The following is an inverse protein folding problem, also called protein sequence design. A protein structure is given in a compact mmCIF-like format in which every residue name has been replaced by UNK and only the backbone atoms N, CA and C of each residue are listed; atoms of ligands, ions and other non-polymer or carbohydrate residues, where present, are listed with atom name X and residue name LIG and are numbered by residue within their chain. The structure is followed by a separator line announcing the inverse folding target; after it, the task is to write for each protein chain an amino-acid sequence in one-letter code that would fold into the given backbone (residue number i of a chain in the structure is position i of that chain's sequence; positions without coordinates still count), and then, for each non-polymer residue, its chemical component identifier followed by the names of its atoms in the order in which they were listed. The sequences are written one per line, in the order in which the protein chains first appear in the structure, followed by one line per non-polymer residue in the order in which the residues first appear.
data_IF_520118562768
#
_entry.id   IF_520118562768
#
_cell.length_a   1.000
_cell.length_b   1.000
_cell.length_c   1.000
_cell.angle_alpha   90.00
_cell.angle_beta   90.00
_cell.angle_gamma   90.00
#
_symmetry.space_group_name_H-M   'P 1'
#
loop_
_entity.id
_entity.type
_entity.pdbx_description
1 polymer ?
#
# COMPACT_ATOMS: atom_id res chain seq x y z
N UNK A 1 -0.54 27.97 5.09
CA UNK A 1 0.08 26.54 6.50
C UNK A 1 0.82 25.46 5.72
N UNK A 2 2.07 26.30 5.67
CA UNK A 2 3.61 25.25 4.68
C UNK A 2 3.62 24.22 5.64
N UNK A 3 2.88 23.45 4.67
CA UNK A 3 3.42 21.47 5.24
C UNK A 3 4.89 20.87 4.91
N UNK A 4 5.88 21.80 5.81
CA UNK A 4 7.10 21.42 6.62
C UNK A 4 6.50 19.43 7.00
N UNK A 5 6.75 19.27 5.76
CA UNK A 5 7.42 17.31 6.02
C UNK A 5 7.91 16.78 4.78
N UNK A 6 9.65 16.58 5.03
CA UNK A 6 10.62 16.12 4.10
C UNK A 6 9.56 14.68 3.17
N UNK A 7 9.59 15.21 1.93
CA UNK A 7 8.81 14.69 0.75
C UNK A 7 9.67 13.52 0.66
N UNK A 8 9.67 12.32 0.98
CA UNK A 8 10.47 10.77 0.52
C UNK A 8 9.70 10.12 -1.38
N UNK A 9 10.38 10.45 -2.19
CA UNK A 9 9.87 9.32 -3.25
C UNK A 9 10.70 8.22 -3.22
N UNK A 10 10.10 6.99 -2.54
CA UNK A 10 10.81 5.85 -2.97
C UNK A 10 10.20 4.74 -4.47
N UNK A 11 11.61 4.70 -5.02
CA UNK A 11 11.49 4.00 -6.37
C UNK A 11 11.89 2.66 -6.49
N UNK A 12 10.78 1.68 -6.87
CA UNK A 12 11.18 0.46 -7.45
C UNK A 12 12.23 0.39 -8.21
N UNK A 13 13.42 -0.19 -8.13
CA UNK A 13 14.09 -0.58 -9.55
C UNK A 13 13.96 -1.55 -9.78
N UNK A 14 13.32 -1.80 -11.59
CA UNK A 14 12.95 -2.90 -11.82
C UNK A 14 15.07 -3.75 -12.56
N UNK A 15 14.38 -4.58 -12.55
CA UNK A 15 15.98 -5.81 -12.90
C UNK A 15 15.65 -6.83 -12.99
N UNK A 16 15.58 -7.75 -13.70
CA UNK A 16 16.14 -9.07 -14.08
C UNK A 16 17.53 -9.39 -13.45
N UNK A 17 16.94 -10.08 -12.72
CA UNK A 17 18.39 -10.92 -11.44
C UNK A 17 17.94 -10.42 -10.05
N UNK A 18 19.46 -11.01 -9.62
CA UNK A 18 19.21 -11.29 -8.17
C UNK A 18 20.09 -9.97 -7.29
N UNK A 19 19.85 -8.25 -7.99
CA UNK A 19 19.95 -7.28 -7.77
C UNK A 19 18.75 -6.22 -7.61
N UNK A 20 17.74 -7.12 -7.57
CA UNK A 20 16.22 -6.24 -7.30
C UNK A 20 16.50 -5.73 -6.07
N UNK A 21 15.88 -3.94 -6.01
CA UNK A 21 16.74 -3.44 -4.18
C UNK A 21 15.59 -2.25 -4.70
N UNK A 22 14.65 -1.71 -3.46
CA UNK A 22 14.59 -0.28 -3.90
C UNK A 22 15.09 0.77 -3.23
N UNK A 23 14.61 1.71 -4.00
CA UNK A 23 15.41 2.65 -3.39
C UNK A 23 14.30 4.40 -2.98
N UNK A 24 15.26 4.81 -1.99
CA UNK A 24 14.04 5.71 -1.34
C UNK A 24 14.52 6.86 -1.52
N UNK A 25 14.35 7.78 -2.52
CA UNK A 25 14.90 8.97 -2.47
C UNK A 25 14.53 10.02 -1.84
N UNK A 26 15.06 10.69 -0.64
CA UNK A 26 14.96 12.28 -0.03
C UNK A 26 14.14 13.29 -1.11
N UNK A 27 13.61 13.72 -1.09
CA UNK A 27 13.05 15.54 -1.72
C UNK A 27 12.55 15.92 -0.68
N UNK A 28 13.97 16.59 0.07
CA UNK A 28 14.00 17.96 0.34
C UNK A 28 13.36 18.76 -0.22
N UNK A 29 12.78 19.87 0.43
CA UNK A 29 11.70 21.15 -0.28
C UNK A 29 12.64 22.11 -0.86
N UNK A 30 13.99 21.67 -0.67
CA UNK A 30 14.70 22.97 -1.15
C UNK A 30 15.53 22.60 -2.35
N UNK A 31 15.18 21.74 -2.90
CA UNK A 31 16.22 21.12 -4.03
C UNK A 31 15.20 20.92 -5.01
N UNK A 32 14.93 22.19 -5.70
CA UNK A 32 14.17 22.09 -6.89
C UNK A 32 15.02 21.21 -8.01
N UNK A 33 14.51 20.16 -8.68
CA UNK A 33 15.84 19.26 -9.69
C UNK A 33 15.89 20.92 -10.71
N UNK A 34 16.91 21.12 -10.40
CA UNK A 34 17.91 22.23 -11.76
C UNK A 34 18.07 21.32 -12.70
N UNK A 35 18.11 21.54 -13.89
CA UNK A 35 18.91 20.88 -15.18
C UNK A 35 20.03 20.26 -14.51
N UNK A 36 20.48 19.59 -13.97
CA UNK A 36 21.91 19.33 -13.46
C UNK A 36 21.32 17.62 -13.41
N UNK A 37 22.74 16.70 -13.38
CA UNK A 37 23.11 15.45 -12.85
C UNK A 37 21.96 15.37 -12.06
N UNK A 38 21.13 15.12 -11.43
CA UNK A 38 20.40 14.50 -10.12
C UNK A 38 21.09 13.58 -9.20
N UNK A 39 21.59 14.15 -8.36
CA UNK A 39 22.75 13.19 -7.25
C UNK A 39 21.72 12.25 -6.68
N UNK A 40 21.06 11.07 -7.12
CA UNK A 40 20.32 9.90 -6.26
C UNK A 40 21.49 9.44 -5.23
N UNK A 41 21.13 10.20 -4.01
CA UNK A 41 21.56 9.62 -2.96
C UNK A 41 20.34 8.34 -2.26
N UNK A 42 21.45 7.43 -2.15
CA UNK A 42 20.74 6.03 -1.32
C UNK A 42 20.55 6.30 0.00
N UNK A 43 19.14 6.12 0.11
CA UNK A 43 19.31 6.65 1.88
C UNK A 43 18.59 5.49 2.52
N UNK A 44 18.92 4.22 4.01
CA UNK A 44 18.28 3.64 4.07
C UNK A 44 17.06 3.57 4.62
N UNK A 45 16.58 2.34 4.23
CA UNK A 45 15.02 2.29 4.94
C UNK A 45 14.64 3.29 6.30
N UNK A 46 15.31 2.61 7.45
CA UNK A 46 15.68 3.29 8.57
C UNK A 46 15.55 4.85 8.62
N UNK A 47 16.51 5.60 7.62
CA UNK A 47 16.43 7.05 7.98
C UNK A 47 15.41 7.45 7.14
N UNK A 48 14.27 6.82 6.71
CA UNK A 48 13.23 7.15 6.31
C UNK A 48 11.87 7.35 7.44
N UNK A 49 12.19 6.71 8.47
CA UNK A 49 11.41 6.38 9.20
C UNK A 49 10.28 7.84 9.90
N UNK A 50 9.40 7.97 10.05
CA UNK A 50 8.58 8.98 10.17
C UNK A 50 7.48 9.24 9.32
N UNK A 51 7.50 8.96 8.60
CA UNK A 51 6.69 9.08 7.42
C UNK A 51 4.77 8.31 7.81
N UNK A 52 4.55 7.59 8.80
CA UNK A 52 3.46 6.67 9.16
C UNK A 52 3.14 8.09 10.31
N UNK A 53 3.95 9.00 11.11
CA UNK A 53 3.50 9.51 12.26
C UNK A 53 3.33 10.81 11.60
N UNK A 54 4.32 11.22 10.93
CA UNK A 54 3.86 12.76 10.05
C UNK A 54 2.55 12.98 9.19
N UNK A 55 2.94 11.84 8.25
CA UNK A 55 1.90 11.56 7.30
C UNK A 55 0.01 11.26 7.19
N UNK A 56 0.92 10.13 8.37
CA UNK A 56 -0.77 8.90 9.06
C UNK A 56 -1.49 9.19 10.01
N UNK A 57 -0.57 9.63 11.36
CA UNK A 57 -0.81 10.18 12.31
C UNK A 57 -1.22 8.74 13.03
N UNK A 58 0.28 7.74 12.76
CA UNK A 58 0.10 6.18 13.59
C UNK A 58 1.45 6.37 14.11
N UNK A 59 1.23 6.42 15.52
CA UNK A 59 2.36 6.66 16.50
C UNK A 59 3.03 5.11 16.73
N UNK A 60 3.73 4.87 17.17
CA UNK A 60 4.62 3.43 17.62
C UNK A 60 5.06 2.28 16.58
N UNK A 61 4.96 2.95 15.43
CA UNK A 61 4.79 1.84 14.25
C UNK A 61 6.84 2.10 13.42
N UNK A 62 7.49 2.93 14.21
CA UNK A 62 8.81 3.41 13.46
C UNK A 62 9.78 2.01 13.51
N UNK A 63 9.93 1.26 14.23
CA UNK A 63 10.48 -0.44 13.79
C UNK A 63 9.91 -1.10 12.25
N UNK A 64 8.54 -1.11 12.49
CA UNK A 64 8.11 -2.03 11.49
C UNK A 64 7.80 -1.39 9.62
N UNK A 65 7.62 0.28 10.24
CA UNK A 65 7.88 1.39 9.06
C UNK A 65 8.23 0.93 7.61
N UNK A 66 9.59 0.36 8.18
CA UNK A 66 10.62 0.40 6.63
C UNK A 66 10.02 -1.16 6.06
N UNK A 67 9.69 -2.31 6.80
CA UNK A 67 9.23 -3.36 6.11
C UNK A 67 8.00 -2.80 5.28
N UNK A 68 7.00 -2.28 6.11
CA UNK A 68 6.05 -2.14 5.55
C UNK A 68 5.55 -0.83 4.51
N UNK A 69 6.83 0.25 4.19
CA UNK A 69 6.94 0.85 2.96
C UNK A 69 7.17 -0.08 1.61
N UNK A 70 8.99 -0.97 2.27
CA UNK A 70 9.15 -2.01 1.80
C UNK A 70 7.89 -2.83 0.67
N UNK A 71 7.09 -3.18 1.39
CA UNK A 71 5.75 -4.67 0.59
C UNK A 71 5.17 -3.64 -0.16
N UNK A 72 4.64 -1.76 0.75
CA UNK A 72 3.62 -1.47 -0.72
C UNK A 72 4.63 -1.17 -2.06
N UNK A 73 5.82 -0.52 -1.72
CA UNK A 73 6.87 -0.12 -3.22
C UNK A 73 7.02 -1.27 -4.10
N UNK A 74 6.96 -2.81 -3.52
CA UNK A 74 7.11 -4.15 -4.21
C UNK A 74 5.84 -4.72 -4.79
N UNK A 75 4.84 -4.18 -4.20
CA UNK A 75 3.38 -4.34 -4.38
C UNK A 75 3.04 -5.80 -3.93
N UNK A 76 3.85 -5.81 -2.60
CA UNK A 76 4.39 -7.59 -2.25
C UNK A 76 3.03 -7.33 -0.93
N UNK A 77 1.67 -8.57 -0.71
CA UNK A 77 1.13 -9.20 0.45
C UNK A 77 1.40 -8.46 1.52
N UNK A 78 0.61 -8.47 2.26
CA UNK A 78 1.06 -7.97 4.02
C UNK A 78 0.38 -8.93 4.75
N UNK A 79 0.77 -9.05 5.75
CA UNK A 79 -0.12 -9.92 7.04
C UNK A 79 0.75 -9.42 8.50
N UNK A 80 -0.37 -8.40 9.29
CA UNK A 80 -0.08 -7.96 10.32
C UNK A 80 -0.67 -8.91 11.44
N UNK A 81 0.32 -9.16 12.17
CA UNK A 81 -0.14 -9.86 13.32
C UNK A 81 -0.14 -9.40 14.30
N UNK A 82 -0.60 -9.31 15.38
CA UNK A 82 -0.31 -8.24 16.84
C UNK A 82 -1.88 -7.96 17.69
N UNK A 83 -1.55 -7.64 19.36
CA UNK A 83 -2.81 -7.26 19.72
C UNK A 83 -3.75 -6.55 19.25
N UNK A 84 -5.17 -7.04 19.46
CA UNK A 84 -6.07 -5.97 19.13
C UNK A 84 -6.12 -4.36 19.76
N UNK A 85 -6.16 -3.29 19.04
CA UNK A 85 -6.20 -2.01 19.44
C UNK A 85 -4.65 -1.49 18.74
N UNK A 86 -4.06 -2.26 18.52
CA UNK A 86 -2.65 -1.63 17.75
C UNK A 86 -2.66 -0.82 16.57
N UNK A 87 -3.87 -0.22 16.47
CA UNK A 87 -4.23 0.67 15.23
C UNK A 87 -3.96 0.18 13.68
N UNK A 88 -4.19 -1.14 13.90
CA UNK A 88 -4.07 -1.96 12.21
C UNK A 88 -5.02 -1.55 11.29
N UNK A 89 -5.82 -1.67 11.75
CA UNK A 89 -7.46 -1.50 10.85
C UNK A 89 -6.85 0.35 10.54
N UNK A 90 -7.13 1.07 11.46
CA UNK A 90 -6.58 2.70 11.23
C UNK A 90 -5.69 2.72 10.74
N UNK A 91 -4.38 2.61 10.46
CA UNK A 91 -3.46 2.31 9.46
C UNK A 91 -3.85 2.04 8.03
N UNK A 92 -4.45 1.22 7.75
CA UNK A 92 -4.84 0.83 6.51
C UNK A 92 -5.95 1.86 6.02
N UNK A 93 -6.76 2.42 6.58
CA UNK A 93 -7.70 3.69 6.41
C UNK A 93 -7.42 4.57 5.85
N UNK A 94 -6.42 4.86 6.95
CA UNK A 94 -5.41 6.27 6.88
C UNK A 94 -4.01 5.86 5.52
N UNK A 95 -4.00 4.83 5.17
CA UNK A 95 -3.10 4.60 4.01
C UNK A 95 -3.71 5.27 2.64
N UNK A 96 -4.98 3.86 2.68
CA UNK A 96 -5.81 4.08 1.71
C UNK A 96 -6.47 5.35 1.11
N UNK A 97 -6.54 6.40 2.30
CA UNK A 97 -7.03 7.85 1.95
C UNK A 97 -5.99 8.60 1.60
N UNK A 98 -4.58 8.37 1.90
CA UNK A 98 -3.43 9.12 1.78
C UNK A 98 -3.12 8.93 -0.01
N UNK A 99 -3.60 7.53 -0.38
CA UNK A 99 -3.25 7.10 -1.61
C UNK A 99 -4.42 7.50 -2.44
N UNK A 100 -5.32 8.16 -1.94
CA UNK A 100 -6.50 7.76 -2.84
C UNK A 100 -6.72 6.51 -3.36
N UNK A 101 -6.54 5.76 -2.92
CA UNK A 101 -7.22 3.92 -3.04
C UNK A 101 -8.45 3.24 -2.18
N UNK A 102 -9.16 2.44 -2.88
CA UNK A 102 -10.71 2.32 -2.71
C UNK A 102 -9.99 0.95 -1.33
N UNK A 103 -10.39 1.41 0.00
CA UNK A 103 -10.05 0.01 0.98
C UNK A 103 -11.66 -0.45 1.33
N UNK A 104 -11.42 -1.88 0.74
CA UNK A 104 -12.30 -2.70 1.51
C UNK A 104 -12.09 -4.08 2.47
N UNK A 105 -12.88 -3.87 3.39
CA UNK A 105 -12.65 -4.95 4.71
C UNK A 105 -13.09 -6.11 4.76
N UNK A 106 -12.82 -6.98 4.70
CA UNK A 106 -13.71 -8.24 5.36
C UNK A 106 -13.42 -8.78 6.64
N UNK A 107 -14.87 -9.64 6.88
CA UNK A 107 -14.66 -9.93 8.31
C UNK A 107 -14.87 -11.21 8.38
N UNK A 108 -13.67 -12.26 8.31
CA UNK A 108 -13.06 -13.37 7.73
C UNK A 108 -14.35 -14.87 8.53
N UNK A 109 -14.64 -14.20 9.78
CA UNK A 109 -15.83 -14.62 10.16
C UNK A 109 -16.85 -15.14 9.67
N UNK A 110 -17.47 -14.29 8.86
CA UNK A 110 -18.87 -14.12 8.01
C UNK A 110 -18.63 -13.78 6.38
N UNK A 111 -17.12 -14.28 6.01
CA UNK A 111 -17.00 -13.61 4.62
C UNK A 111 -17.40 -15.18 4.36
N UNK A 112 -18.45 -15.10 2.99
CA UNK A 112 -18.44 -16.26 1.94
C UNK A 112 -17.72 -16.48 1.01
N UNK A 113 -17.66 -17.14 -0.53
CA UNK A 113 -16.73 -17.47 -1.23
C UNK A 113 -17.81 -16.01 -2.74
N UNK A 114 -18.67 -16.29 -2.40
CA UNK A 114 -19.57 -15.35 -3.47
C UNK A 114 -19.64 -14.05 -3.10
N UNK A 115 -19.46 -13.93 -1.67
CA UNK A 115 -18.95 -12.38 -1.21
C UNK A 115 -17.84 -11.28 -1.94
N UNK A 116 -17.38 -12.49 -2.64
CA UNK A 116 -15.64 -12.32 -3.20
C UNK A 116 -16.12 -12.08 -4.87
N UNK A 117 -16.36 -12.96 -5.63
CA UNK A 117 -16.17 -13.32 -6.20
C UNK A 117 -17.28 -13.11 -7.27
N UNK A 118 -18.56 -12.97 -6.56
CA UNK A 118 -20.37 -12.25 -6.81
C UNK A 118 -20.99 -14.01 -6.84
N UNK A 119 -22.03 -13.89 -7.37
CA UNK A 119 -22.81 -15.34 -7.46
C UNK A 119 -23.29 -15.83 -9.24
N UNK A 120 -23.00 -17.06 -8.65
CA UNK A 120 -22.94 -17.39 -10.27
C UNK A 120 -24.79 -17.88 -10.83
N UNK A 121 -24.60 -17.73 -11.97
CA UNK A 121 -25.92 -17.83 -12.51
C UNK A 121 -25.37 -18.06 -13.84
N UNK A 122 -26.20 -19.44 -14.57
CA UNK A 122 -26.37 -19.94 -15.60
C UNK A 122 -26.79 -18.84 -16.81
N UNK A 123 -26.59 -19.18 -17.72
CA UNK A 123 -26.69 -18.47 -19.06
C UNK A 123 -27.63 -19.37 -19.59
N UNK A 124 -28.78 -19.11 -19.93
CA UNK A 124 -30.27 -19.31 -20.62
C UNK A 124 -30.33 -20.99 -21.31
N UNK A 125 -29.31 -20.97 -22.09
CA UNK A 125 -28.67 -22.16 -22.69
C UNK A 125 -27.71 -22.75 -21.55
N UNK A 126 -27.83 -22.86 -20.58
CA UNK A 126 -26.87 -23.87 -19.90
C UNK A 126 -24.92 -24.06 -20.11
N UNK A 127 -24.57 -23.04 -21.16
CA UNK A 127 -23.27 -23.32 -21.62
C UNK A 127 -22.26 -22.57 -20.91
N UNK A 128 -22.56 -21.68 -19.75
CA UNK A 128 -21.49 -21.12 -19.23
C UNK A 128 -22.28 -20.43 -17.96
N UNK A 129 -21.03 -19.77 -17.22
CA UNK A 129 -21.60 -19.70 -15.67
C UNK A 129 -21.09 -17.77 -16.07
N UNK A 130 -22.18 -16.91 -15.43
CA UNK A 130 -21.91 -15.21 -15.46
C UNK A 130 -22.19 -15.18 -14.38
N UNK A 131 -20.85 -14.33 -13.19
CA UNK A 131 -21.15 -13.69 -11.78
C UNK A 131 -21.78 -12.85 -12.07
N UNK A 132 -22.66 -12.46 -10.72
CA UNK A 132 -23.27 -10.97 -10.59
C UNK A 132 -22.48 -10.28 -9.64
N UNK A 133 -21.70 -10.16 -9.67
CA UNK A 133 -20.29 -9.12 -8.91
C UNK A 133 -21.60 -8.11 -7.80
N UNK A 134 -21.33 -8.48 -6.53
CA UNK A 134 -22.07 -7.30 -5.69
C UNK A 134 -20.72 -6.62 -5.15
N UNK A 135 -21.19 -4.92 -4.80
CA UNK A 135 -20.32 -3.82 -4.53
C UNK A 135 -19.21 -4.21 -3.56
N UNK A 136 -19.00 -5.53 -2.60
CA UNK A 136 -18.10 -6.16 -1.92
C UNK A 136 -17.01 -7.24 -2.86
N UNK A 137 -17.61 -7.43 -4.28
CA UNK A 137 -16.27 -8.41 -4.67
C UNK A 137 -14.99 -7.69 -5.06
N UNK A 138 -14.11 -8.16 -5.02
CA UNK A 138 -12.48 -8.02 -5.00
C UNK A 138 -12.59 -8.52 -6.82
N UNK A 139 -13.40 -9.67 -7.45
CA UNK A 139 -12.83 -9.69 -9.08
C UNK A 139 -13.98 -8.76 -9.48
N UNK A 140 -13.54 -8.55 -10.88
CA UNK A 140 -14.34 -8.27 -12.05
C UNK A 140 -14.29 -9.20 -12.73
N UNK A 141 -15.33 -10.19 -12.73
CA UNK A 141 -15.43 -11.61 -12.73
C UNK A 141 -16.26 -11.18 -14.43
#
# INVERSE_FOLDING_TARGET
MDMYGSLAAVLRRESEGDQAGMLAVSLVPDRRLSKGRPRLDFVHLDEVAGVFQEVLDVHGWQQIEPVILASLIAESPLLLVGPHGTAKTYFFERLAQSLNLEFRFYNTSILNFDDLIGVPVPSPDFGSLHYISAPSAVWSA
#
